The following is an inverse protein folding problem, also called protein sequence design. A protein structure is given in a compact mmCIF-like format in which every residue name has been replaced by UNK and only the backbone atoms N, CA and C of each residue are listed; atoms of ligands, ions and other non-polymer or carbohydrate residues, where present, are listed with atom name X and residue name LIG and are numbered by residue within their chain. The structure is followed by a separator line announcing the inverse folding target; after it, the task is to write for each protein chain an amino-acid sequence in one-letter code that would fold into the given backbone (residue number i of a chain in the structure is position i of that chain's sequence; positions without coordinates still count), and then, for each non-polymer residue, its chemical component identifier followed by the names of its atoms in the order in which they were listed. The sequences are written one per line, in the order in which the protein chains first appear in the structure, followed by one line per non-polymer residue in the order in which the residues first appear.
data_IF_760184545383
#
_entry.id   IF_760184545383
#
_cell.length_a   1.000
_cell.length_b   1.000
_cell.length_c   1.000
_cell.angle_alpha   90.00
_cell.angle_beta   90.00
_cell.angle_gamma   90.00
#
_symmetry.space_group_name_H-M   'P 1'
#
loop_
_entity.id
_entity.type
_entity.pdbx_description
1 polymer ?
#
# COMPACT_ATOMS: atom_id res chain seq x y z
N UNK A 1 -17.38 -43.69 -79.41
CA UNK A 1 -18.06 -43.52 -78.08
C UNK A 1 -17.90 -44.42 -76.81
N UNK A 2 -16.38 -43.89 -76.47
CA UNK A 2 -16.25 -44.24 -74.97
C UNK A 2 -15.45 -43.67 -74.30
N UNK A 3 -15.92 -43.08 -73.16
CA UNK A 3 -15.46 -42.02 -72.44
C UNK A 3 -14.79 -42.73 -70.91
N UNK A 4 -13.51 -42.60 -71.12
CA UNK A 4 -12.70 -43.21 -69.79
C UNK A 4 -12.42 -41.87 -68.69
N UNK A 5 -13.08 -41.93 -67.77
CA UNK A 5 -13.39 -40.92 -67.10
C UNK A 5 -11.74 -41.06 -66.38
N UNK A 6 -10.88 -40.01 -65.77
CA UNK A 6 -9.20 -40.28 -65.56
C UNK A 6 -10.12 -39.46 -63.50
N UNK A 7 -9.44 -39.97 -62.81
CA UNK A 7 -10.29 -39.50 -61.17
C UNK A 7 -8.94 -39.38 -60.67
N UNK A 8 -9.04 -37.89 -60.16
CA UNK A 8 -7.97 -37.39 -59.67
C UNK A 8 -8.75 -36.89 -58.67
N UNK A 9 -7.81 -37.49 -57.14
CA UNK A 9 -7.78 -37.63 -55.54
C UNK A 9 -7.13 -36.03 -55.79
N UNK A 10 -7.96 -35.14 -55.12
CA UNK A 10 -7.51 -34.12 -54.22
C UNK A 10 -7.35 -34.27 -53.18
N UNK A 11 -6.49 -34.59 -52.03
CA UNK A 11 -6.22 -34.55 -50.63
C UNK A 11 -6.22 -32.96 -50.53
N UNK A 12 -7.68 -33.19 -49.50
CA UNK A 12 -7.47 -31.45 -48.60
C UNK A 12 -6.91 -31.50 -47.48
N UNK A 13 -5.66 -31.17 -47.63
CA UNK A 13 -4.91 -30.70 -46.31
C UNK A 13 -5.48 -29.63 -45.43
N UNK A 14 -6.03 -30.85 -44.44
CA UNK A 14 -6.87 -30.05 -43.35
C UNK A 14 -5.45 -29.08 -42.57
N UNK A 15 -4.74 -28.10 -42.23
CA UNK A 15 -3.85 -27.60 -41.53
C UNK A 15 -4.73 -27.20 -40.42
N UNK A 16 -4.13 -27.62 -39.25
CA UNK A 16 -4.87 -26.95 -37.87
C UNK A 16 -4.28 -25.77 -37.89
N UNK A 17 -5.58 -24.99 -38.00
CA UNK A 17 -5.45 -23.63 -37.52
C UNK A 17 -4.77 -24.15 -35.79
N UNK A 18 -3.70 -24.00 -35.47
CA UNK A 18 -2.95 -23.75 -33.82
C UNK A 18 -3.56 -22.10 -33.76
N UNK A 19 -5.00 -21.90 -32.57
CA UNK A 19 -5.32 -20.34 -32.38
C UNK A 19 -4.49 -20.77 -31.04
N UNK A 20 -2.92 -19.99 -30.95
CA UNK A 20 -2.51 -20.06 -29.99
C UNK A 20 -3.09 -18.74 -29.47
N UNK A 21 -3.76 -19.61 -27.91
CA UNK A 21 -4.27 -18.55 -26.66
C UNK A 21 -3.00 -18.00 -26.34
N UNK A 22 -3.23 -16.75 -26.19
CA UNK A 22 -2.31 -16.02 -25.38
C UNK A 22 -2.39 -16.35 -23.77
N UNK A 23 -1.09 -17.53 -24.14
CA UNK A 23 -1.07 -17.33 -22.24
C UNK A 23 -1.02 -16.12 -21.08
N UNK A 24 -1.76 -15.58 -20.84
CA UNK A 24 -1.21 -14.61 -19.91
C UNK A 24 -0.30 -15.01 -18.93
N UNK A 25 1.01 -15.20 -18.78
CA UNK A 25 1.65 -15.26 -18.11
C UNK A 25 1.74 -14.26 -16.96
N UNK A 26 1.62 -14.97 -15.82
CA UNK A 26 1.67 -13.80 -14.73
C UNK A 26 2.90 -12.97 -15.45
N UNK A 27 2.90 -11.43 -15.01
CA UNK A 27 3.85 -10.84 -14.99
C UNK A 27 4.30 -10.42 -14.11
N UNK A 28 3.79 -10.80 -12.62
CA UNK A 28 4.32 -10.89 -11.13
C UNK A 28 5.21 -11.24 -11.17
N UNK A 29 6.79 -11.08 -10.82
CA UNK A 29 7.82 -11.81 -10.42
C UNK A 29 8.45 -11.77 -9.09
N UNK A 30 8.69 -13.12 -8.67
CA UNK A 30 9.19 -13.43 -7.13
C UNK A 30 10.00 -11.98 -6.81
N UNK A 31 9.72 -11.97 -5.61
CA UNK A 31 11.17 -10.59 -4.81
C UNK A 31 10.56 -11.14 -3.59
N UNK A 32 12.10 -12.28 -3.05
CA UNK A 32 12.22 -12.41 -1.95
C UNK A 32 13.30 -11.99 -1.27
N UNK A 33 13.54 -10.74 -1.56
CA UNK A 33 14.47 -9.72 -0.95
C UNK A 33 13.65 -8.87 -0.33
N UNK A 34 12.41 -8.34 -1.41
CA UNK A 34 11.40 -7.02 -0.59
C UNK A 34 10.72 -7.66 1.22
N UNK A 35 10.91 -9.15 0.86
CA UNK A 35 10.34 -9.27 1.88
C UNK A 35 10.39 -9.19 3.57
N UNK A 36 11.99 -9.08 3.36
CA UNK A 36 12.42 -8.39 5.07
C UNK A 36 12.03 -7.19 5.54
N UNK A 37 11.82 -5.97 4.60
CA UNK A 37 11.36 -4.70 4.90
C UNK A 37 10.01 -4.61 4.89
N UNK A 38 9.18 -5.32 4.30
CA UNK A 38 7.35 -5.32 4.26
C UNK A 38 7.51 -5.99 5.17
N UNK A 39 7.77 -7.62 6.01
CA UNK A 39 7.59 -8.12 7.28
C UNK A 39 7.90 -7.03 8.50
N UNK A 40 8.71 -6.29 8.38
CA UNK A 40 9.04 -5.39 8.98
C UNK A 40 8.07 -3.75 9.16
N UNK A 41 7.37 -3.53 8.42
CA UNK A 41 6.77 -2.76 7.74
C UNK A 41 5.24 -3.19 8.91
N UNK A 42 4.80 -4.74 8.49
CA UNK A 42 4.11 -4.67 9.12
C UNK A 42 4.26 -5.14 10.87
N UNK A 43 5.30 -5.69 10.97
CA UNK A 43 5.60 -5.11 12.85
C UNK A 43 5.26 -4.08 13.52
N UNK A 44 5.77 -3.20 12.77
CA UNK A 44 5.29 -1.52 12.83
C UNK A 44 4.14 -1.66 12.86
N UNK A 45 3.78 -1.63 11.88
CA UNK A 45 1.92 -1.32 11.63
C UNK A 45 1.33 -1.93 12.96
N UNK A 46 1.27 -3.14 13.18
CA UNK A 46 1.08 -4.02 14.59
C UNK A 46 1.44 -3.47 15.91
N UNK A 47 2.23 -3.07 15.74
CA UNK A 47 2.95 -2.37 17.30
C UNK A 47 2.35 -1.21 17.17
N UNK A 48 1.35 0.02 15.82
CA UNK A 48 0.49 1.21 16.37
C UNK A 48 -0.71 0.05 16.79
N UNK A 49 -1.00 -0.79 16.12
CA UNK A 49 -2.38 -1.14 16.76
C UNK A 49 -2.39 -1.39 18.58
N UNK A 50 -0.96 -2.34 18.88
CA UNK A 50 -0.42 -2.72 20.38
C UNK A 50 -0.96 -1.34 21.08
N UNK A 51 -0.23 -0.19 20.34
CA UNK A 51 -0.61 1.32 21.17
C UNK A 51 1.10 0.74 22.22
N UNK A 52 2.43 0.56 21.43
CA UNK A 52 3.42 0.66 22.13
C UNK A 52 4.12 1.74 22.49
N UNK A 53 4.48 1.58 23.72
CA UNK A 53 5.47 3.36 24.32
C UNK A 53 6.97 2.72 24.56
N UNK A 54 7.33 3.76 24.47
CA UNK A 54 8.76 3.70 24.65
C UNK A 54 9.87 3.28 23.40
N UNK A 55 9.41 2.02 22.77
CA UNK A 55 10.10 1.30 21.73
C UNK A 55 8.96 0.50 20.84
N UNK A 56 9.16 0.36 19.91
CA UNK A 56 8.41 -0.53 18.34
C UNK A 56 9.22 -1.44 17.66
N UNK A 57 9.92 -2.15 17.73
CA UNK A 57 11.09 -2.57 17.39
C UNK A 57 11.39 -2.34 17.49
N UNK A 58 12.90 -2.19 16.52
CA UNK A 58 14.12 -1.19 16.10
C UNK A 58 13.49 0.82 16.47
N UNK A 59 12.44 0.57 16.52
CA UNK A 59 12.11 2.42 16.18
C UNK A 59 11.93 2.64 18.06
N UNK A 60 12.83 3.59 18.33
CA UNK A 60 12.60 4.04 19.72
C UNK A 60 11.63 5.31 19.38
N UNK A 61 10.59 5.42 19.85
CA UNK A 61 8.95 6.35 19.68
C UNK A 61 9.54 7.72 21.02
N UNK A 62 9.69 9.13 19.78
CA UNK A 62 9.81 9.78 20.36
C UNK A 62 8.33 11.19 20.78
N UNK A 63 7.53 10.70 20.08
CA UNK A 63 5.87 11.10 19.93
C UNK A 63 4.77 9.91 19.66
N UNK A 64 3.41 9.76 20.23
CA UNK A 64 2.79 9.47 19.88
C UNK A 64 1.54 10.13 19.56
N UNK A 65 0.82 9.89 18.36
CA UNK A 65 0.04 10.52 17.25
C UNK A 65 -1.32 9.78 18.57
N UNK A 66 -2.42 10.91 18.36
CA UNK A 66 -3.50 10.38 19.41
C UNK A 66 -4.21 11.71 19.49
N UNK A 67 -5.37 11.87 17.81
CA UNK A 67 -6.12 12.90 18.00
C UNK A 67 -7.88 11.97 17.73
N UNK A 68 -8.23 12.62 19.29
CA UNK A 68 -9.74 11.88 19.77
C UNK A 68 -10.78 11.98 18.98
N UNK A 69 -10.98 13.02 18.02
CA UNK A 69 -12.07 13.66 17.37
C UNK A 69 -12.10 12.68 15.69
N UNK A 70 -10.86 12.33 15.33
CA UNK A 70 -10.51 11.41 14.28
C UNK A 70 -10.48 9.99 14.69
N UNK A 71 -10.51 9.60 16.22
CA UNK A 71 -9.41 8.34 16.10
C UNK A 71 -8.41 7.99 15.76
N UNK A 72 -7.47 9.32 14.87
CA UNK A 72 -6.33 9.43 14.23
C UNK A 72 -5.31 8.78 15.37
N UNK A 73 -4.44 7.45 15.07
CA UNK A 73 -3.37 7.23 16.21
C UNK A 73 -2.13 6.42 15.21
N UNK A 74 -1.19 6.50 16.14
CA UNK A 74 -0.25 6.29 15.59
C UNK A 74 1.11 6.56 16.15
N UNK A 75 2.46 6.36 15.81
CA UNK A 75 3.85 6.86 16.37
C UNK A 75 4.88 7.08 15.55
N UNK A 76 5.79 8.30 16.07
CA UNK A 76 6.63 8.79 15.38
C UNK A 76 8.13 8.71 16.21
N UNK A 77 8.83 7.93 15.34
CA UNK A 77 10.41 7.76 15.91
C UNK A 77 11.55 7.68 15.15
N UNK A 78 12.68 7.19 15.80
CA UNK A 78 13.57 6.97 14.86
C UNK A 78 14.52 5.39 15.43
N UNK A 79 14.78 5.30 13.95
CA UNK A 79 16.14 3.70 14.41
C UNK A 79 17.35 3.63 13.65
N UNK A 80 17.81 3.79 15.21
CA UNK A 80 19.02 3.92 14.73
C UNK A 80 19.94 2.72 13.91
N UNK A 81 19.50 0.93 14.17
CA UNK A 81 19.50 0.35 13.30
C UNK A 81 19.84 0.63 12.00
N UNK A 82 18.33 1.15 11.37
CA UNK A 82 18.09 1.45 10.37
C UNK A 82 19.07 3.20 9.88
N UNK A 83 18.69 3.86 10.93
CA UNK A 83 18.97 5.01 10.59
C UNK A 83 17.87 5.90 9.43
N UNK A 84 16.73 5.53 9.83
CA UNK A 84 15.37 6.07 9.44
C UNK A 84 14.46 6.94 10.53
N UNK A 85 13.77 7.87 10.36
CA UNK A 85 12.80 8.50 11.07
C UNK A 85 11.57 7.72 10.41
N UNK A 86 10.48 7.22 11.58
CA UNK A 86 9.94 6.45 11.16
C UNK A 86 8.13 6.81 11.75
N UNK A 87 7.10 7.40 10.77
CA UNK A 87 5.81 7.57 11.11
C UNK A 87 5.14 6.49 10.49
N UNK A 88 4.55 5.71 11.80
CA UNK A 88 3.75 4.39 11.63
C UNK A 88 2.17 4.61 12.02
N UNK A 89 1.25 4.61 11.64
CA UNK A 89 -0.38 5.06 11.32
C UNK A 89 -1.40 3.55 11.79
N UNK A 90 -1.96 3.92 13.21
CA UNK A 90 -2.80 3.15 13.11
C UNK A 90 -3.75 2.95 12.16
N UNK A 91 -4.48 1.44 11.90
CA UNK A 91 -5.38 1.35 11.11
C UNK A 91 -6.78 1.37 12.18
N UNK A 92 -7.62 1.41 11.85
CA UNK A 92 -9.14 1.28 12.69
C UNK A 92 -9.38 0.33 13.39
N UNK A 93 -9.88 0.41 14.90
CA UNK A 93 -10.52 -0.16 15.68
C UNK A 93 -11.05 -1.25 15.10
N UNK A 94 -12.36 -1.10 15.02
CA UNK A 94 -13.61 -1.73 13.68
C UNK A 94 -13.25 -1.90 12.57
N UNK A 95 -12.46 -2.57 11.35
CA UNK A 95 -12.07 -2.39 9.94
C UNK A 95 -13.00 -2.49 9.05
N UNK A 96 -14.00 -3.85 9.77
CA UNK A 96 -15.31 -3.68 8.96
C UNK A 96 -16.06 -2.68 9.07
N UNK A 97 -16.40 -1.71 10.30
CA UNK A 97 -17.81 -0.69 10.43
C UNK A 97 -16.77 0.47 9.25
N UNK A 98 -15.77 0.71 9.26
CA UNK A 98 -14.68 1.76 8.89
C UNK A 98 -15.01 1.16 6.76
N UNK A 99 -15.05 -0.03 6.81
CA UNK A 99 -15.19 -0.09 5.45
C UNK A 99 -16.96 0.07 4.84
N UNK A 100 -17.60 0.33 5.44
CA UNK A 100 -19.12 0.63 5.17
C UNK A 100 -19.21 2.20 5.57
N UNK A 101 -18.66 2.83 6.42
CA UNK A 101 -18.67 4.00 7.03
C UNK A 101 -18.04 5.23 6.41
N UNK A 102 -16.67 4.41 5.53
CA UNK A 102 -15.68 5.90 5.52
C UNK A 102 -16.21 6.62 4.74
N UNK A 103 -16.34 8.10 4.49
CA UNK A 103 -16.41 8.81 4.00
C UNK A 103 -15.74 9.37 2.75
N UNK A 104 -16.38 8.47 1.29
CA UNK A 104 -15.92 8.63 0.08
C UNK A 104 -15.72 9.62 -1.05
N UNK A 105 -16.56 10.77 0.11
CA UNK A 105 -16.83 12.72 -0.85
C UNK A 105 -15.39 12.46 -1.32
N UNK A 106 -15.15 13.05 -2.58
CA UNK A 106 -13.90 13.54 -3.39
C UNK A 106 -13.53 14.80 -2.76
N UNK A 107 -12.63 15.94 -2.06
CA UNK A 107 -12.50 16.62 -1.79
C UNK A 107 -11.10 17.08 -2.06
N UNK A 108 -10.89 18.52 -2.63
CA UNK A 108 -9.99 19.35 -2.86
C UNK A 108 -8.80 19.19 -1.47
N UNK A 109 -7.82 18.32 -1.57
CA UNK A 109 -6.97 18.55 -0.34
C UNK A 109 -6.22 20.31 -0.13
N UNK A 110 -5.65 20.44 1.23
CA UNK A 110 -4.99 21.21 1.40
C UNK A 110 -4.44 20.79 2.68
N UNK A 111 -2.64 20.70 2.76
CA UNK A 111 -2.16 20.89 3.40
C UNK A 111 -0.55 21.94 3.74
N UNK A 112 -0.09 22.16 5.03
CA UNK A 112 1.08 23.01 4.85
C UNK A 112 1.94 22.20 4.83
N UNK A 113 2.91 22.91 3.62
CA UNK A 113 3.93 22.20 2.93
C UNK A 113 3.41 21.34 1.83
N UNK A 114 2.61 21.29 0.94
CA UNK A 114 2.15 21.09 0.14
C UNK A 114 1.65 21.58 -1.02
N UNK A 115 2.37 21.37 -2.19
CA UNK A 115 1.34 21.89 -2.93
C UNK A 115 0.97 21.05 -4.34
N UNK A 116 -0.35 20.80 -4.19
CA UNK A 116 -1.24 19.82 -4.85
C UNK A 116 -1.26 20.51 -6.21
N UNK A 117 -1.55 19.32 -7.45
CA UNK A 117 -1.86 20.36 -8.84
C UNK A 117 -3.33 20.29 -8.91
N UNK A 118 -3.97 21.23 -9.61
CA UNK A 118 -5.35 20.90 -9.93
C UNK A 118 -6.33 19.77 -10.63
N UNK A 119 -7.27 18.94 -10.13
CA UNK A 119 -8.01 18.63 -10.00
C UNK A 119 -7.89 17.56 -9.61
N UNK A 120 -6.30 17.21 -8.48
CA UNK A 120 -6.18 16.30 -7.55
C UNK A 120 -7.35 16.36 -6.18
N UNK A 121 -7.59 14.89 -6.21
CA UNK A 121 -9.09 14.88 -4.95
C UNK A 121 -8.73 13.51 -4.52
N UNK A 122 -9.01 13.53 -3.24
CA UNK A 122 -8.81 12.28 -2.76
C UNK A 122 -10.33 12.21 -1.44
N UNK A 123 -10.34 11.00 -0.76
CA UNK A 123 -11.67 10.75 -0.26
C UNK A 123 -11.46 11.86 1.16
N UNK A 124 -12.67 12.13 1.28
CA UNK A 124 -12.88 12.93 2.55
C UNK A 124 -12.42 12.12 4.19
N UNK A 125 -13.15 11.25 4.19
CA UNK A 125 -12.34 10.15 5.15
C UNK A 125 -11.27 9.64 5.51
N UNK A 126 -9.73 10.13 4.44
CA UNK A 126 -8.68 9.99 4.39
C UNK A 126 -8.06 11.38 4.57
N UNK A 127 -8.64 12.65 4.14
CA UNK A 127 -8.05 13.99 4.32
C UNK A 127 -8.53 14.58 5.53
N UNK A 128 -9.65 13.78 6.22
CA UNK A 128 -10.01 15.05 7.64
C UNK A 128 -9.42 13.83 8.25
N UNK A 129 -8.85 12.89 8.65
CA UNK A 129 -8.17 12.48 9.85
C UNK A 129 -6.54 12.52 9.98
N UNK A 130 -6.16 12.53 8.52
CA UNK A 130 -4.89 13.01 8.30
C UNK A 130 -4.37 14.76 8.42
N UNK A 131 -5.65 15.62 8.10
CA UNK A 131 -5.00 16.94 8.20
C UNK A 131 -5.30 17.25 9.71
N UNK A 132 -5.94 16.47 10.75
CA UNK A 132 -6.07 17.02 11.78
C UNK A 132 -4.86 16.70 12.41
N UNK A 133 -3.62 16.02 12.14
CA UNK A 133 -2.41 15.39 12.26
C UNK A 133 -1.41 15.92 11.91
N UNK A 134 -1.55 16.36 10.82
CA UNK A 134 -0.04 16.60 9.68
C UNK A 134 0.48 17.37 10.18
N UNK A 135 0.36 18.69 10.84
CA UNK A 135 1.20 19.69 11.32
C UNK A 135 2.05 19.06 12.38
N UNK A 136 1.42 18.73 13.27
CA UNK A 136 2.24 17.86 13.94
C UNK A 136 2.99 16.55 13.88
N UNK A 137 2.87 15.96 13.06
CA UNK A 137 3.96 14.89 12.37
C UNK A 137 4.78 15.75 11.76
N UNK A 138 4.52 16.68 10.98
CA UNK A 138 5.88 17.45 10.26
C UNK A 138 6.48 18.21 11.35
N UNK A 139 6.37 18.77 12.20
CA UNK A 139 6.70 19.22 13.38
C UNK A 139 7.77 18.28 13.83
N UNK A 140 7.20 17.15 14.14
CA UNK A 140 8.57 16.36 14.94
C UNK A 140 9.17 15.58 14.22
N UNK A 141 9.15 15.45 13.02
CA UNK A 141 9.59 14.98 12.01
C UNK A 141 10.56 16.14 11.56
N UNK A 142 10.45 17.01 11.75
CA UNK A 142 11.53 18.35 11.76
C UNK A 142 12.80 18.18 12.61
N UNK A 143 11.92 18.05 13.73
CA UNK A 143 12.78 17.84 14.85
C UNK A 143 13.94 16.68 14.67
N UNK A 144 13.24 15.50 14.52
CA UNK A 144 13.83 14.37 14.56
C UNK A 144 15.16 14.28 13.12
N UNK A 145 14.71 14.99 11.84
CA UNK A 145 16.01 15.28 11.01
C UNK A 145 16.89 16.50 11.45
N UNK A 146 16.77 17.45 12.21
CA UNK A 146 17.60 18.46 12.68
C UNK A 146 18.47 17.56 13.64
N UNK A 147 18.00 16.86 14.61
CA UNK A 147 19.03 15.67 15.51
C UNK A 147 19.40 15.17 14.49
N UNK A 148 18.82 13.89 13.67
CA UNK A 148 19.62 12.79 12.79
C UNK A 148 20.15 13.24 11.20
N UNK A 149 20.24 14.52 10.98
CA UNK A 149 20.71 15.27 9.57
C UNK A 149 21.28 13.97 8.80
N UNK A 150 21.39 12.53 8.75
CA UNK A 150 22.06 11.91 7.89
C UNK A 150 20.89 10.56 8.06
N UNK A 151 19.99 10.61 8.64
CA UNK A 151 18.92 9.46 8.91
C UNK A 151 18.06 9.38 7.33
N UNK A 152 17.68 8.57 6.42
CA UNK A 152 16.26 9.16 5.96
C UNK A 152 14.62 8.52 6.56
N UNK A 153 13.82 8.99 5.82
CA UNK A 153 12.15 8.96 6.06
C UNK A 153 11.37 7.84 5.92
N UNK A 154 10.83 7.18 6.48
CA UNK A 154 9.85 5.85 6.53
C UNK A 154 8.50 6.49 6.48
N UNK A 155 7.58 5.56 6.05
CA UNK A 155 6.40 5.78 6.68
C UNK A 155 5.74 4.46 6.73
N UNK A 156 4.83 3.54 7.34
CA UNK A 156 4.35 2.67 7.63
C UNK A 156 2.91 2.71 8.13
N UNK A 157 1.66 2.02 8.00
CA UNK A 157 0.29 1.56 8.15
C UNK A 157 -0.19 0.39 7.69
N UNK A 158 -1.17 0.06 8.17
CA UNK A 158 -2.46 -1.54 7.74
C UNK A 158 -3.63 -0.77 7.78
N UNK A 159 -4.53 -1.17 6.87
CA UNK A 159 -6.22 -0.91 6.82
C UNK A 159 -5.88 0.34 6.25
N UNK A 160 -6.70 1.03 7.10
CA UNK A 160 -7.12 2.72 7.07
C UNK A 160 -5.64 3.70 7.15
N UNK A 161 -4.65 2.83 7.91
CA UNK A 161 -2.99 3.76 8.27
C UNK A 161 -2.22 2.96 7.28
N UNK A 162 -2.64 2.42 6.30
CA UNK A 162 -1.98 2.12 5.02
C UNK A 162 -2.78 3.14 3.96
N UNK A 163 -3.59 3.47 3.92
CA UNK A 163 -4.29 4.31 3.64
C UNK A 163 -3.91 5.91 3.73
N UNK A 164 -3.82 6.20 5.28
CA UNK A 164 -3.42 7.50 5.27
C UNK A 164 -1.73 7.55 5.49
N UNK A 165 -1.04 6.05 5.00
CA UNK A 165 0.47 6.16 4.44
C UNK A 165 0.52 6.33 3.21
N UNK A 166 -0.37 6.14 2.57
CA UNK A 166 -0.52 7.32 1.06
C UNK A 166 -0.47 8.89 1.15
N UNK A 167 -0.78 9.25 1.67
CA UNK A 167 -1.05 10.93 1.95
C UNK A 167 0.00 11.27 2.69
N UNK A 168 0.44 10.62 3.95
CA UNK A 168 2.18 10.45 4.84
C UNK A 168 3.13 10.72 3.62
N UNK A 169 3.24 10.07 2.36
CA UNK A 169 4.06 9.26 1.73
C UNK A 169 4.13 10.93 0.85
N UNK A 170 3.53 11.46 0.40
CA UNK A 170 3.13 13.33 -0.40
C UNK A 170 3.63 13.99 0.72
N UNK A 171 3.25 13.98 1.61
CA UNK A 171 3.16 15.13 2.75
C UNK A 171 4.92 14.98 2.91
N UNK A 172 5.62 14.01 3.25
CA UNK A 172 7.16 14.11 3.95
C UNK A 172 7.59 14.29 2.61
N UNK A 173 7.49 13.87 1.41
CA UNK A 173 8.45 13.81 0.37
C UNK A 173 8.47 15.71 -0.12
N UNK A 174 7.44 16.50 -0.24
CA UNK A 174 7.13 17.72 -0.40
C UNK A 174 7.32 18.17 0.69
N UNK A 175 7.41 18.22 2.19
CA UNK A 175 8.17 18.80 3.57
C UNK A 175 9.41 18.88 3.27
N UNK A 176 9.91 17.54 2.74
CA UNK A 176 11.40 17.23 3.47
C UNK A 176 12.03 16.52 1.23
N UNK A 177 11.93 17.54 0.78
CA UNK A 177 12.37 17.60 -0.40
C UNK A 177 14.22 16.90 -0.91
N UNK A 178 14.85 17.11 0.44
CA UNK A 178 16.55 16.72 0.63
C UNK A 178 16.40 15.15 1.10
N UNK A 179 15.86 14.28 1.46
CA UNK A 179 15.43 13.49 2.13
C UNK A 179 15.63 12.27 1.36
N UNK A 180 15.46 11.40 1.32
CA UNK A 180 15.25 10.11 0.94
C UNK A 180 13.87 9.43 1.64
N UNK A 181 12.92 9.06 1.20
CA UNK A 181 11.51 8.55 1.61
C UNK A 181 11.36 7.30 1.32
N UNK A 182 10.51 6.64 1.94
CA UNK A 182 10.28 5.23 1.58
C UNK A 182 9.02 4.86 2.70
N UNK A 183 8.04 4.36 1.48
CA UNK A 183 6.68 4.63 2.67
C UNK A 183 6.12 3.06 1.92
N UNK A 184 5.06 2.16 3.33
CA UNK A 184 5.00 1.07 3.28
C UNK A 184 3.75 0.73 3.40
N UNK A 185 2.48 1.06 2.66
CA UNK A 185 1.24 1.00 2.42
C UNK A 185 1.05 -0.40 2.43
N UNK A 186 0.36 -0.82 3.94
CA UNK A 186 -0.36 -2.53 3.86
C UNK A 186 -1.77 -2.50 3.85
N UNK A 187 -2.25 -3.36 3.09
CA UNK A 187 -3.42 -3.86 2.82
C UNK A 187 -4.67 -2.20 2.81
N UNK A 188 -3.56 -1.57 1.96
CA UNK A 188 -4.96 0.09 1.56
C UNK A 188 -5.55 -0.53 0.04
N UNK A 189 -6.88 0.43 0.78
CA UNK A 189 -7.77 0.60 -0.30
C UNK A 189 -7.19 2.13 -0.89
N UNK A 190 -6.92 2.28 -2.33
CA UNK A 190 -7.17 3.91 -3.07
C UNK A 190 -8.04 4.89 -2.28
N UNK A 191 -7.08 6.12 -2.36
CA UNK A 191 -8.00 7.09 -1.85
C UNK A 191 -8.29 8.50 -2.35
N UNK A 192 -8.11 8.38 -3.68
CA UNK A 192 -8.31 9.44 -4.57
C UNK A 192 -8.86 8.87 -6.10
N UNK A 193 -9.11 10.25 -6.65
CA UNK A 193 -8.76 10.03 -8.39
C UNK A 193 -7.62 10.10 -9.00
N UNK A 194 -7.62 10.08 -10.51
CA UNK A 194 -6.36 9.50 -11.28
C UNK A 194 -5.44 10.52 -10.93
N UNK A 195 -5.60 12.21 -11.28
CA UNK A 195 -5.10 13.33 -10.77
C UNK A 195 -4.19 12.70 -9.49
N UNK A 196 -4.92 12.28 -8.43
CA UNK A 196 -3.61 12.48 -6.93
C UNK A 196 -3.37 11.43 -7.29
N UNK A 197 -3.43 10.39 -7.51
CA UNK A 197 -2.78 9.03 -7.61
C UNK A 197 -1.21 9.34 -8.68
N UNK A 198 -1.62 10.66 -9.93
CA UNK A 198 -0.41 10.86 -11.09
C UNK A 198 0.18 12.11 -9.76
N UNK A 199 0.18 12.55 -8.94
CA UNK A 199 0.58 13.20 -8.03
C UNK A 199 1.50 12.82 -7.22
N UNK A 200 0.48 11.52 -6.62
CA UNK A 200 1.38 10.69 -5.71
C UNK A 200 3.09 9.84 -6.07
N UNK A 201 2.58 9.53 -7.68
CA UNK A 201 3.72 9.00 -8.36
C UNK A 201 5.02 9.47 -8.91
N UNK A 202 4.26 11.02 -8.71
CA UNK A 202 5.33 11.97 -9.35
C UNK A 202 6.54 12.31 -8.05
N UNK A 203 5.90 11.57 -7.05
CA UNK A 203 7.12 12.54 -5.78
C UNK A 203 8.18 11.84 -5.66
N UNK A 204 9.04 12.50 -5.03
CA UNK A 204 10.58 11.63 -5.36
C UNK A 204 10.52 10.82 -3.73
N UNK A 205 10.69 9.42 -4.00
CA UNK A 205 10.57 9.00 -2.96
C UNK A 205 9.98 7.36 -3.67
N UNK A 206 10.12 6.15 -2.68
CA UNK A 206 9.45 5.20 -3.07
C UNK A 206 8.18 4.70 -2.31
N UNK A 207 7.18 4.33 -2.55
CA UNK A 207 6.04 4.40 -2.06
C UNK A 207 5.62 2.67 -2.61
N UNK A 208 5.52 1.93 -2.09
CA UNK A 208 5.42 0.07 -1.72
C UNK A 208 3.79 0.29 -1.53
N UNK A 209 3.24 -0.46 -1.54
CA UNK A 209 1.99 -1.30 -1.54
C UNK A 209 1.76 -2.81 -1.06
N UNK A 210 2.02 -3.38 0.13
CA UNK A 210 2.07 -4.28 0.77
C UNK A 210 0.89 -4.89 1.05
N UNK A 211 0.25 -5.98 0.05
CA UNK A 211 -0.94 -7.04 -0.10
C UNK A 211 -0.73 -8.24 0.23
N UNK A 212 -1.90 -8.70 0.91
CA UNK A 212 -2.30 -10.11 1.86
C UNK A 212 -3.22 -11.10 0.80
N UNK A 213 -2.74 -12.42 0.54
CA UNK A 213 -3.54 -13.70 -0.21
C UNK A 213 -4.89 -13.42 1.09
N UNK A 214 -5.87 -13.03 0.44
CA UNK A 214 -7.26 -13.33 0.30
C UNK A 214 -7.84 -12.09 1.39
N UNK A 215 -7.41 -10.96 0.70
CA UNK A 215 -7.67 -9.06 1.25
C UNK A 215 -8.28 -8.91 0.38
N UNK A 216 -9.48 -8.10 0.07
CA UNK A 216 -10.53 -8.01 -0.52
C UNK A 216 -10.53 -5.97 -0.48
N UNK A 217 -9.84 -5.65 0.78
CA UNK A 217 -9.51 -4.25 1.05
C UNK A 217 -8.64 -3.44 0.10
N UNK A 218 -7.70 -3.83 -0.68
CA UNK A 218 -7.40 -2.99 -2.10
C UNK A 218 -8.20 -3.65 -3.20
N UNK A 219 -8.76 -3.68 -3.33
CA UNK A 219 -10.28 -3.91 -4.42
C UNK A 219 -11.16 -3.21 -4.33
N UNK A 220 -11.28 -2.47 -3.10
CA UNK A 220 -12.59 -1.24 -2.57
C UNK A 220 -12.19 0.05 -3.18
N UNK A 221 -13.23 0.50 -3.77
CA UNK A 221 -13.42 1.88 -4.49
C UNK A 221 -12.69 2.15 -6.13
N UNK A 222 -11.66 1.08 -6.42
CA UNK A 222 -11.67 0.95 -7.85
C UNK A 222 -12.53 0.99 -8.71
N UNK A 223 -13.80 0.84 -8.85
CA UNK A 223 -15.10 0.70 -9.48
C UNK A 223 -15.79 1.90 -9.73
N UNK A 224 -16.54 1.70 -10.79
CA UNK A 224 -17.55 2.90 -10.43
C UNK A 224 -18.57 2.60 -9.46
N UNK A 225 -19.32 4.15 -8.93
CA UNK A 225 -18.91 5.66 -9.17
C UNK A 225 -17.84 6.06 -8.64
N UNK A 226 -17.03 5.15 -7.93
CA UNK A 226 -15.84 5.90 -7.11
C UNK A 226 -14.61 6.04 -7.96
N UNK A 227 -14.07 5.05 -8.87
CA UNK A 227 -13.20 4.99 -9.93
C UNK A 227 -11.19 5.61 -9.16
N UNK A 228 -11.28 5.07 -7.86
CA UNK A 228 -10.64 5.24 -7.19
C UNK A 228 -8.97 4.70 -8.01
N UNK A 229 -7.93 5.28 -8.09
CA UNK A 229 -6.70 4.95 -8.77
C UNK A 229 -5.62 5.11 -7.37
N UNK A 230 -4.88 3.48 -7.27
CA UNK A 230 -3.86 3.27 -6.55
C UNK A 230 -2.35 4.05 -7.56
N UNK A 231 -1.37 4.26 -6.55
CA UNK A 231 -0.36 4.21 -7.14
C UNK A 231 0.70 3.61 -6.23
N UNK A 232 2.08 3.81 -6.64
CA UNK A 232 3.16 2.72 -5.62
C UNK A 232 3.27 1.60 -6.32
N UNK A 233 4.74 0.68 -6.06
CA UNK A 233 4.93 -0.50 -6.25
C UNK A 233 3.97 -1.65 -5.38
N UNK A 234 3.12 -2.48 -6.25
CA UNK A 234 2.56 -3.34 -5.40
C UNK A 234 3.37 -4.71 -4.98
N UNK A 235 3.39 -5.45 -3.92
CA UNK A 235 3.92 -6.57 -3.56
C UNK A 235 3.11 -6.90 -2.84
N UNK A 236 3.39 -8.75 -2.87
CA UNK A 236 1.38 -10.08 -2.70
C UNK A 236 2.63 -10.78 -2.35
N UNK A 237 2.05 -11.46 -0.94
CA UNK A 237 2.68 -12.67 -0.34
C UNK A 237 0.94 -13.30 0.08
N UNK A 238 1.43 -14.55 0.30
CA UNK A 238 0.64 -15.49 1.33
C UNK A 238 1.23 -15.34 2.58
N UNK A 239 1.84 -14.83 3.29
CA UNK A 239 2.48 -14.48 4.14
C UNK A 239 4.01 -15.30 4.36
N UNK A 240 4.67 -15.53 3.46
CA UNK A 240 6.17 -16.20 3.43
C UNK A 240 6.97 -15.17 2.65
N UNK A 241 7.97 -15.37 2.74
CA UNK A 241 9.40 -14.87 1.91
C UNK A 241 9.09 -15.32 0.55
N UNK A 242 8.83 -17.37 0.62
CA UNK A 242 8.81 -17.94 -0.79
C UNK A 242 7.86 -16.94 -1.66
N UNK A 243 6.61 -16.93 -1.26
CA UNK A 243 5.61 -16.44 -1.58
C UNK A 243 5.35 -14.86 -2.37
N UNK A 244 6.37 -14.32 -1.46
CA UNK A 244 6.58 -12.80 -2.22
C UNK A 244 6.39 -12.35 -3.70
N UNK A 245 5.79 -11.97 -4.59
CA UNK A 245 6.17 -11.02 -5.52
C UNK A 245 6.16 -9.93 -5.22
N UNK A 246 6.90 -9.32 -6.41
CA UNK A 246 6.40 -7.74 -7.12
C UNK A 246 5.66 -7.82 -8.06
N UNK A 247 4.41 -7.00 -8.04
CA UNK A 247 3.34 -7.17 -9.35
C UNK A 247 3.32 -5.97 -10.37
N UNK A 248 3.06 -6.32 -11.82
CA UNK A 248 3.37 -5.71 -12.79
C UNK A 248 2.26 -4.57 -12.25
N UNK A 249 2.45 -3.32 -12.59
CA UNK A 249 2.14 -1.92 -12.62
C UNK A 249 0.51 -2.03 -11.44
N UNK A 250 -0.43 -1.31 -11.43
CA UNK A 250 -1.50 -1.26 -10.09
C UNK A 250 -2.43 -2.25 -9.85
N UNK A 251 -2.89 -2.39 -10.91
CA UNK A 251 -3.94 -4.10 -10.82
C UNK A 251 -3.32 -4.86 -11.44
N UNK A 252 -2.15 -5.87 -11.31
CA UNK A 252 -2.06 -6.86 -11.35
C UNK A 252 -2.58 -8.14 -11.51
N UNK A 253 -3.37 -8.94 -11.96
CA UNK A 253 -4.45 -9.99 -12.03
C UNK A 253 -3.75 -11.39 -11.05
N UNK A 254 -2.60 -11.34 -11.25
CA UNK A 254 -1.70 -12.08 -10.23
C UNK A 254 -1.78 -11.84 -8.57
N UNK A 255 -1.97 -10.63 -8.38
CA UNK A 255 -1.91 -9.73 -6.90
C UNK A 255 -3.56 -9.73 -6.31
N UNK A 256 -3.72 -8.84 -6.18
CA UNK A 256 -4.62 -8.48 -5.00
C UNK A 256 -5.90 -7.78 -6.11
N UNK A 257 -5.37 -7.66 -7.67
CA UNK A 257 -7.16 -7.20 -8.41
C UNK A 257 -7.15 -9.11 -8.76
N UNK A 258 -7.00 -9.79 -9.09
CA UNK A 258 -7.55 -10.86 -9.17
C UNK A 258 -7.82 -11.79 -7.97
N UNK A 259 -7.34 -11.57 -7.25
CA UNK A 259 -8.01 -12.74 -5.58
C UNK A 259 -9.04 -12.98 -5.73
N UNK A 260 -10.14 -12.04 -6.42
CA UNK A 260 -11.35 -12.42 -6.32
C UNK A 260 -12.40 -12.36 -4.84
N UNK A 261 -11.45 -11.16 -3.99
CA UNK A 261 -12.24 -10.22 -2.96
C UNK A 261 -12.47 -8.89 -3.13
N UNK A 262 -13.62 -8.74 -2.40
CA UNK A 262 -13.76 -7.51 -2.09
C UNK A 262 -14.18 -6.83 -1.06
N UNK A 263 -13.58 -5.98 -0.27
CA UNK A 263 -14.15 -5.32 1.49
C UNK A 263 -12.99 -5.83 2.10
N UNK A 264 -13.59 -6.06 3.54
CA UNK A 264 -12.67 -6.48 4.44
C UNK A 264 -13.31 -7.96 4.86
N UNK A 265 -12.06 -8.79 4.09
CA UNK A 265 -12.02 -10.67 4.31
C UNK A 265 -10.83 -10.56 5.24
N UNK A 266 -10.95 -12.53 5.46
CA UNK A 266 -9.99 -13.27 5.79
C UNK A 266 -8.67 -12.99 6.41
N UNK A 267 -8.67 -12.30 4.54
CA UNK A 267 -6.51 -12.33 4.63
C UNK A 267 -6.11 -10.91 5.27
N UNK A 268 -7.29 -9.73 5.38
CA UNK A 268 -7.53 -8.37 5.95
C UNK A 268 -6.70 -8.59 7.67
N UNK A 269 -6.84 -9.15 8.22
CA UNK A 269 -6.40 -9.25 9.72
C UNK A 269 -4.48 -9.76 9.70
N UNK A 270 -3.83 -10.18 8.73
CA UNK A 270 -2.63 -10.28 8.55
C UNK A 270 -2.03 -10.03 7.27
N UNK A 271 -0.39 -9.40 7.33
CA UNK A 271 0.26 -9.09 6.40
C UNK A 271 1.91 -9.28 6.25
N UNK A 272 2.46 -9.43 5.75
CA UNK A 272 3.94 -10.38 5.48
C UNK A 272 4.09 -11.23 6.59
N UNK A 273 3.16 -12.36 7.16
CA UNK A 273 3.23 -13.09 8.07
C UNK A 273 3.40 -12.43 9.26
N UNK A 274 2.48 -11.92 9.75
CA UNK A 274 1.81 -11.10 11.11
C UNK A 274 0.91 -10.73 11.12
N UNK A 275 0.25 -10.95 12.53
CA UNK A 275 -1.44 -11.10 12.60
C UNK A 275 -1.16 -9.64 13.22
N UNK A 276 -2.27 -8.91 12.53
CA UNK A 276 -1.91 -7.40 13.22
C UNK A 276 -2.73 -7.24 14.63
N UNK A 277 -1.88 -6.49 15.10
CA UNK A 277 -2.21 -6.47 16.83
C UNK A 277 -1.85 -7.31 17.67
N UNK A 278 -0.67 -8.11 17.15
CA UNK A 278 -0.19 -9.86 17.46
C UNK A 278 1.47 -10.04 18.09
N UNK A 279 1.81 -8.76 17.21
CA UNK A 279 3.18 -9.06 16.55
C UNK A 279 4.13 -8.39 18.23
N UNK A 280 3.49 -7.81 19.07
CA UNK A 280 3.88 -7.31 20.16
C UNK A 280 4.72 -5.90 20.11
N UNK A 281 5.57 -5.56 21.03
CA UNK A 281 6.26 -4.01 20.85
C UNK A 281 7.58 -4.50 20.48
N UNK A 282 8.82 -6.20 20.58
CA UNK A 282 9.98 -6.20 20.41
C UNK A 282 10.00 -7.49 19.76
N UNK A 283 11.11 -7.62 19.44
CA UNK A 283 11.46 -8.92 19.02
C UNK A 283 11.38 -9.97 20.23
N UNK A 284 10.44 -10.95 20.55
CA UNK A 284 10.88 -11.84 20.77
C UNK A 284 12.22 -12.38 20.57
N UNK A 285 13.43 -12.43 21.92
CA UNK A 285 14.43 -12.93 21.82
C UNK A 285 14.00 -14.76 22.46
N UNK A 286 13.91 -15.67 21.33
CA UNK A 286 13.76 -17.14 21.05
C UNK A 286 15.67 -17.00 20.97
#
# INVERSE_FOLDING_TARGET
MRVGKSTLFGGLALTPLALAVPMLQSRATADTAEWTELHRAAQLSSAAYTGCTGTAFDVTITKQINELTTDTQGFIGYSTEKKRITVAMRGSTSATDIANDVDTTLVEPSLSGVNFPSGAKMMHGIFSPWSSVHDDVISEVKSLVEQYPDYTIESTGHSLGGSLTYISYIALAQNFPGKTIISNALAAYPIGNEDFANFGASQNGTLNRGNNADDGVPNMYVMWPWDFVHYGTEYYSSGTQASTVKCSGERDTSCSAGNGQVGVTAGHFSNFGISMGLAGCSSSLF
#
